data_IF_556729286076
#
_entry.id   IF_556729286076
#
_cell.length_a   1.000
_cell.length_b   1.000
_cell.length_c   1.000
_cell.angle_alpha   90.00
_cell.angle_beta   90.00
_cell.angle_gamma   90.00
#
_symmetry.space_group_name_H-M   'P 1'
#
loop_
_entity.id
_entity.type
_entity.pdbx_description
1 polymer ?
#
# COMPACT_ATOMS: atom_id res chain seq x y z
N UNK A 1 -17.06 11.60 7.77
CA UNK A 1 -16.16 10.79 7.62
C UNK A 1 -16.70 10.15 6.50
N UNK A 2 -15.95 10.44 5.49
CA UNK A 2 -15.85 10.04 4.14
C UNK A 2 -15.74 8.18 3.59
N UNK A 3 -17.07 7.51 3.98
CA UNK A 3 -17.32 6.34 3.65
C UNK A 3 -16.51 6.34 2.24
N UNK A 4 -15.32 5.86 1.96
CA UNK A 4 -15.05 5.49 0.06
C UNK A 4 -15.56 4.41 0.07
N UNK A 5 -16.55 3.99 -1.25
CA UNK A 5 -16.78 3.02 -1.62
C UNK A 5 -15.28 2.25 -1.97
N UNK A 6 -14.69 1.10 -2.50
CA UNK A 6 -14.01 0.23 -2.59
C UNK A 6 -13.39 0.79 -3.92
N UNK A 7 -14.13 0.88 -4.91
CA UNK A 7 -13.64 1.51 -6.53
C UNK A 7 -13.02 2.54 -6.08
N UNK A 8 -13.18 3.69 -5.53
CA UNK A 8 -13.27 4.95 -4.92
C UNK A 8 -11.47 5.30 -4.55
N UNK A 9 -11.56 3.89 -3.59
CA UNK A 9 -10.00 3.98 -2.68
C UNK A 9 -9.14 3.65 -3.89
N UNK A 10 -9.45 2.55 -4.97
CA UNK A 10 -8.59 2.18 -5.89
C UNK A 10 -7.60 3.09 -6.95
N UNK A 11 -9.33 3.82 -7.24
CA UNK A 11 -9.28 4.96 -8.07
C UNK A 11 -8.07 5.84 -7.75
N UNK A 12 -8.11 6.55 -6.08
CA UNK A 12 -7.20 7.18 -5.55
C UNK A 12 -5.64 6.49 -5.35
N UNK A 13 -5.84 5.47 -5.38
CA UNK A 13 -4.24 4.87 -5.37
C UNK A 13 -3.56 4.69 -6.59
N UNK A 14 -4.43 4.41 -7.24
CA UNK A 14 -3.75 4.45 -8.70
C UNK A 14 -3.29 5.73 -9.30
N UNK A 15 -3.88 7.23 -8.68
CA UNK A 15 -3.86 8.41 -8.36
C UNK A 15 -2.21 9.10 -7.69
N UNK A 16 -1.65 7.54 -7.23
CA UNK A 16 -0.82 7.87 -6.27
C UNK A 16 -1.29 8.37 -4.75
N UNK A 17 -2.50 8.46 -4.60
CA UNK A 17 -2.84 9.07 -3.03
C UNK A 17 -2.25 8.44 -1.85
N UNK A 18 -1.65 9.11 -0.74
CA UNK A 18 -0.89 8.22 -0.20
C UNK A 18 -1.57 7.12 0.84
N UNK A 19 -2.76 7.78 1.49
CA UNK A 19 -3.33 7.51 2.02
C UNK A 19 -4.28 6.21 1.47
N UNK A 20 -5.18 6.14 0.36
CA UNK A 20 -5.47 5.22 -0.42
C UNK A 20 -4.39 3.85 -0.48
N UNK A 21 -3.67 4.27 -1.11
CA UNK A 21 -2.26 2.97 -1.03
C UNK A 21 -1.94 2.47 0.21
N UNK A 22 -1.71 3.32 1.53
CA UNK A 22 -1.68 2.76 2.44
C UNK A 22 -2.94 1.71 2.96
N UNK A 23 -3.70 2.18 3.10
CA UNK A 23 -5.74 1.51 3.12
C UNK A 23 -5.38 0.50 2.38
N UNK A 24 -4.83 0.51 1.36
CA UNK A 24 -5.22 -1.13 0.18
C UNK A 24 -3.99 -1.66 0.50
N UNK A 25 -2.88 -1.52 1.06
CA UNK A 25 -1.62 -2.42 1.37
C UNK A 25 -2.11 -2.65 2.67
N UNK A 26 -2.61 -1.99 3.60
CA UNK A 26 -2.59 -2.45 5.32
C UNK A 26 -4.05 -3.38 5.24
N UNK A 27 -4.88 -3.60 4.21
CA UNK A 27 -6.38 -4.86 4.44
C UNK A 27 -5.51 -5.86 3.91
N UNK A 28 -4.25 -6.39 3.17
CA UNK A 28 -3.46 -7.45 2.94
C UNK A 28 -2.43 -7.54 3.90
N UNK A 29 -1.66 -6.60 4.46
CA UNK A 29 -0.60 -6.84 5.50
C UNK A 29 -0.79 -6.70 6.92
N UNK A 30 -1.78 -6.04 6.91
CA UNK A 30 -2.33 -6.30 8.68
C UNK A 30 -2.76 -7.72 9.08
N UNK A 31 -3.26 -8.59 8.44
CA UNK A 31 -3.29 -9.78 9.08
C UNK A 31 -2.19 -10.72 9.32
N UNK A 32 -1.17 -10.42 8.25
CA UNK A 32 0.25 -10.69 8.62
C UNK A 32 1.08 -10.31 9.43
N UNK A 33 0.29 -9.62 10.43
CA UNK A 33 1.58 -8.80 11.58
C UNK A 33 2.49 -7.49 10.53
N UNK A 34 2.10 -7.02 9.97
CA UNK A 34 3.26 -6.16 9.10
C UNK A 34 2.05 -4.94 8.76
N UNK A 35 2.87 -3.51 9.20
CA UNK A 35 2.07 -2.49 8.91
C UNK A 35 2.77 -1.29 7.92
N UNK A 36 2.32 -1.00 6.98
CA UNK A 36 2.62 -0.12 5.68
C UNK A 36 2.03 1.30 6.11
N UNK A 37 3.46 2.01 5.62
CA UNK A 37 3.06 3.35 5.89
C UNK A 37 3.43 4.52 4.10
N UNK A 38 2.72 4.81 3.71
CA UNK A 38 3.13 5.87 2.59
C UNK A 38 2.88 7.04 2.68
N UNK A 39 3.75 8.22 1.84
CA UNK A 39 4.16 8.92 2.03
C UNK A 39 4.82 9.63 0.57
N UNK A 40 4.60 11.26 -0.36
CA UNK A 40 5.33 11.48 -1.05
C UNK A 40 6.53 11.66 -0.78
N UNK A 41 7.69 12.31 -1.41
CA UNK A 41 8.81 12.34 -1.00
C UNK A 41 9.03 12.46 -2.35
N UNK A 42 10.33 13.58 -2.32
CA UNK A 42 10.77 14.32 -3.68
C UNK A 42 9.70 13.78 -5.01
N UNK A 43 8.56 14.22 -4.46
CA UNK A 43 7.23 13.50 -6.30
C UNK A 43 7.33 12.32 -6.23
N UNK A 44 8.26 11.22 -5.47
CA UNK A 44 7.71 9.87 -5.34
C UNK A 44 7.01 8.83 -4.36
N UNK A 45 6.55 8.30 -4.43
CA UNK A 45 5.89 7.95 -3.49
C UNK A 45 6.47 6.33 -2.47
N UNK A 46 6.80 6.81 -1.80
CA UNK A 46 7.47 6.09 -0.82
C UNK A 46 6.80 5.27 0.16
N UNK A 47 6.94 4.06 0.06
CA UNK A 47 6.49 3.06 0.84
C UNK A 47 7.39 2.39 2.01
N UNK A 48 6.97 2.64 3.59
CA UNK A 48 7.26 1.93 4.57
C UNK A 48 6.81 0.83 5.46
N UNK A 49 7.26 -0.50 5.50
CA UNK A 49 7.19 -1.59 5.72
C UNK A 49 7.55 -1.65 7.40
N UNK A 50 6.70 -1.97 8.26
CA UNK A 50 7.25 -2.21 9.62
C UNK A 50 6.59 -3.55 10.41
N UNK A 51 6.96 -4.49 11.12
CA UNK A 51 6.96 -5.67 11.06
C UNK A 51 8.11 -6.24 12.54
N UNK A 52 7.68 -6.71 13.26
CA UNK A 52 8.16 -7.20 14.70
C UNK A 52 9.39 -7.79 14.01
N UNK A 53 8.80 -8.91 12.89
CA UNK A 53 9.76 -9.78 12.46
C UNK A 53 9.80 -9.68 11.25
N UNK A 54 10.58 -8.62 10.15
CA UNK A 54 10.78 -8.48 9.23
C UNK A 54 10.60 -9.53 7.88
N UNK A 55 9.99 -9.83 7.08
CA UNK A 55 10.45 -10.86 5.71
C UNK A 55 11.40 -10.44 5.45
N UNK A 56 11.95 -11.23 4.30
CA UNK A 56 13.16 -10.84 3.41
C UNK A 56 12.70 -9.75 2.88
N UNK A 57 13.69 -8.59 2.30
CA UNK A 57 12.92 -7.35 1.62
C UNK A 57 12.56 -7.79 0.59
N UNK A 58 13.21 -8.93 -0.07
CA UNK A 58 13.21 -9.06 -2.16
C UNK A 58 11.69 -10.00 -1.82
N UNK A 59 11.17 -10.20 -1.12
CA UNK A 59 9.56 -10.74 -1.01
C UNK A 59 8.93 -9.60 -0.68
N UNK A 60 9.03 -8.62 0.04
CA UNK A 60 8.61 -7.61 0.12
C UNK A 60 7.90 -6.71 -1.13
N UNK A 61 9.39 -6.52 -1.51
CA UNK A 61 9.55 -5.50 -2.97
C UNK A 61 8.63 -6.61 -3.95
N UNK A 62 8.92 -7.86 -4.19
CA UNK A 62 8.00 -8.90 -5.33
C UNK A 62 6.47 -8.43 -4.89
N UNK A 63 6.29 -8.37 -3.67
CA UNK A 63 4.75 -8.15 -3.24
C UNK A 63 4.28 -7.00 -3.71
N UNK A 64 5.25 -5.99 -3.44
CA UNK A 64 4.42 -4.30 -3.66
C UNK A 64 4.56 -4.45 -4.87
N UNK A 65 5.79 -4.79 -6.16
CA UNK A 65 4.91 -4.68 -7.11
C UNK A 65 4.05 -5.15 -7.74
N UNK A 66 3.86 -6.82 -7.66
CA UNK A 66 2.43 -7.24 -7.92
C UNK A 66 0.89 -6.53 -7.53
N UNK A 67 1.50 -5.97 -6.20
CA UNK A 67 0.41 -5.29 -5.85
C UNK A 67 -0.24 -3.74 -6.79
N UNK A 68 0.81 -3.31 -7.38
CA UNK A 68 0.88 -1.86 -7.81
C UNK A 68 0.56 -2.41 -9.48
N UNK A 69 1.11 -3.49 -9.85
CA UNK A 69 0.70 -4.17 -11.09
C UNK A 69 -1.04 -4.76 -11.05
N UNK A 70 -1.30 -5.09 -10.14
CA UNK A 70 -3.07 -5.40 -9.75
C UNK A 70 -4.22 -3.83 -9.41
N UNK A 71 -3.53 -3.04 -9.17
CA UNK A 71 -4.43 -1.85 -9.50
C UNK A 71 -4.95 -1.88 -10.48
N UNK A 72 -6.23 -2.99 -11.15
CA UNK A 72 -7.16 -2.87 -12.18
C UNK A 72 -8.48 -2.19 -11.48
N UNK A 73 -8.83 -1.63 -13.18
CA UNK A 73 -10.04 -0.74 -12.98
C UNK A 73 -11.12 -2.02 -13.65
#
# INVERSE_FOLDING_TARGET
MATSSKATLIQQAKQGNPAAVTALLNQTLHPKGITAKASIKNFCLNIMLEAAQPPAQTALVAFLRKSFENFTV
#
